data_IF_743230052499
#
_entry.id   IF_743230052499
#
_cell.length_a   1.000
_cell.length_b   1.000
_cell.length_c   1.000
_cell.angle_alpha   90.00
_cell.angle_beta   90.00
_cell.angle_gamma   90.00
#
_symmetry.space_group_name_H-M   'P 1'
#
loop_
_entity.id
_entity.type
_entity.pdbx_description
1 polymer ?
#
# COMPACT_ATOMS: atom_id res chain seq x y z
N UNK A 1 14.23 -10.01 -36.89
CA UNK A 1 13.44 -11.09 -35.68
C UNK A 1 13.10 -10.22 -34.59
N UNK A 2 11.69 -9.69 -34.12
CA UNK A 2 11.49 -8.93 -32.89
C UNK A 2 10.65 -10.20 -32.00
N UNK A 3 11.41 -10.69 -31.60
CA UNK A 3 10.43 -11.44 -30.79
C UNK A 3 9.44 -11.04 -30.04
N UNK A 4 8.31 -12.05 -30.22
CA UNK A 4 7.07 -11.30 -28.87
C UNK A 4 7.61 -11.53 -27.64
N UNK A 5 7.55 -10.61 -26.73
CA UNK A 5 8.01 -10.80 -25.42
C UNK A 5 5.75 -11.75 -24.94
N UNK A 6 6.24 -12.65 -24.33
CA UNK A 6 5.31 -12.93 -23.98
C UNK A 6 5.11 -12.78 -22.80
N UNK A 7 4.07 -11.92 -22.63
CA UNK A 7 2.80 -11.54 -20.85
C UNK A 7 2.49 -12.60 -20.66
N UNK A 8 2.65 -13.24 -19.11
CA UNK A 8 2.32 -13.97 -18.55
C UNK A 8 1.28 -13.56 -17.66
N UNK A 9 0.24 -13.67 -17.30
CA UNK A 9 -0.91 -12.86 -16.49
C UNK A 9 -0.75 -14.45 -15.61
N UNK A 10 -0.74 -13.85 -14.19
CA UNK A 10 -0.71 -14.92 -12.79
C UNK A 10 -1.89 -14.70 -11.96
N UNK A 11 -3.22 -15.70 -11.52
CA UNK A 11 -4.08 -14.93 -10.55
C UNK A 11 -2.92 -14.98 -9.33
N UNK A 12 -3.41 -14.16 -8.49
CA UNK A 12 -2.80 -14.16 -7.02
C UNK A 12 -3.81 -13.96 -6.26
N UNK A 13 -3.96 -14.19 -5.18
CA UNK A 13 -4.82 -13.50 -3.88
C UNK A 13 -5.16 -12.03 -3.78
N UNK A 14 -6.42 -11.76 -3.17
CA UNK A 14 -6.24 -10.39 -2.98
C UNK A 14 -6.14 -9.60 -2.00
N UNK A 15 -5.21 -10.72 -1.06
CA UNK A 15 -4.09 -9.34 0.07
C UNK A 15 -2.64 -9.92 -0.78
N UNK A 16 -2.60 -10.01 -1.97
CA UNK A 16 -0.84 -10.83 -2.34
C UNK A 16 -0.43 -9.87 -1.98
N UNK A 17 -0.55 -8.49 -1.92
CA UNK A 17 0.18 -7.29 -1.91
C UNK A 17 0.40 -6.50 -0.79
N UNK A 18 -0.60 -6.88 0.42
CA UNK A 18 -0.88 -6.62 1.70
C UNK A 18 0.46 -6.21 2.64
N UNK A 19 1.62 -7.31 2.44
CA UNK A 19 2.92 -7.67 2.80
C UNK A 19 3.78 -6.42 2.58
N UNK A 20 3.44 -5.66 1.56
CA UNK A 20 4.27 -4.66 0.34
C UNK A 20 3.93 -3.35 1.11
N UNK A 21 2.90 -3.44 1.37
CA UNK A 21 1.91 -2.13 2.26
C UNK A 21 2.41 -1.95 3.44
N UNK A 22 2.67 -3.10 4.20
CA UNK A 22 3.27 -3.35 5.42
C UNK A 22 4.65 -2.87 6.00
N UNK A 23 5.73 -3.64 4.71
CA UNK A 23 6.86 -2.86 4.49
C UNK A 23 7.04 -1.81 4.06
N UNK A 24 6.43 -1.16 3.35
CA UNK A 24 6.78 0.28 2.93
C UNK A 24 6.24 1.17 4.02
N UNK A 25 5.50 0.75 5.31
CA UNK A 25 5.03 1.30 6.45
C UNK A 25 6.34 1.78 7.11
N UNK A 26 6.53 0.53 7.48
CA UNK A 26 7.81 -0.28 8.56
C UNK A 26 9.37 0.73 8.09
N UNK A 27 9.39 0.63 6.41
CA UNK A 27 10.73 1.53 6.20
C UNK A 27 10.38 3.40 6.61
N UNK A 28 9.24 3.99 5.96
CA UNK A 28 8.92 5.10 6.29
C UNK A 28 8.97 5.56 8.02
N UNK A 29 8.35 4.69 8.72
CA UNK A 29 8.65 4.43 10.26
C UNK A 29 9.79 4.84 10.53
N UNK A 30 10.94 4.06 10.15
CA UNK A 30 12.39 3.58 11.00
C UNK A 30 12.96 4.87 10.38
N UNK A 31 12.81 5.61 8.87
CA UNK A 31 13.19 6.15 8.61
C UNK A 31 12.54 7.97 8.88
N UNK A 32 11.68 8.15 9.29
CA UNK A 32 10.89 9.14 9.46
C UNK A 32 10.60 9.31 11.16
N UNK A 33 10.66 8.50 11.63
CA UNK A 33 10.35 7.95 13.53
C UNK A 33 9.10 8.99 13.35
N UNK A 34 8.16 8.65 12.20
CA UNK A 34 6.59 9.21 12.32
C UNK A 34 5.98 7.67 12.61
N UNK A 35 4.78 8.05 13.36
CA UNK A 35 3.80 7.07 14.12
C UNK A 35 2.64 6.91 13.22
N UNK A 36 2.15 7.69 12.33
CA UNK A 36 0.97 7.77 11.57
C UNK A 36 1.71 8.43 9.94
N UNK A 37 1.46 7.41 9.14
CA UNK A 37 1.87 8.03 8.10
C UNK A 37 0.59 8.20 6.79
N UNK A 38 0.44 9.10 6.32
CA UNK A 38 -0.37 9.82 5.41
C UNK A 38 -0.66 8.55 3.94
N UNK A 39 -2.51 8.01 4.07
CA UNK A 39 -2.49 6.78 3.34
C UNK A 39 -2.31 7.46 1.67
N UNK A 40 -1.54 8.54 1.35
CA UNK A 40 -1.49 8.92 0.30
C UNK A 40 -0.22 8.76 0.04
N UNK A 41 0.87 8.74 0.92
CA UNK A 41 2.24 8.86 0.65
C UNK A 41 2.76 7.35 1.17
N UNK A 42 1.74 6.31 1.62
CA UNK A 42 2.37 5.36 2.00
C UNK A 42 1.56 4.38 0.90
N UNK A 43 0.72 5.00 -0.02
CA UNK A 43 0.38 4.38 -1.51
C UNK A 43 1.46 4.78 -2.35
N UNK A 44 1.98 5.75 -1.90
CA UNK A 44 3.24 6.45 -3.20
C UNK A 44 4.52 5.50 -3.12
N UNK A 45 5.11 5.11 -1.71
CA UNK A 45 6.08 4.71 -1.70
C UNK A 45 5.56 2.78 -1.55
N UNK A 46 4.77 2.51 -1.56
CA UNK A 46 4.38 1.51 -2.02
C UNK A 46 4.38 1.03 -3.37
N UNK A 47 4.37 1.90 -4.31
CA UNK A 47 4.19 2.07 -5.57
C UNK A 47 5.39 1.74 -6.55
N UNK A 48 6.36 2.99 -5.37
CA UNK A 48 7.91 2.77 -5.74
C UNK A 48 8.23 1.52 -5.62
N UNK A 49 8.09 0.52 -4.19
CA UNK A 49 8.47 -0.69 -4.65
C UNK A 49 8.23 -1.41 -5.57
N UNK A 50 9.86 -2.13 -6.12
CA UNK A 50 9.61 -3.00 -7.23
C UNK A 50 8.81 -2.25 -8.39
N UNK A 51 9.13 -0.91 -8.67
CA UNK A 51 8.00 -0.61 -9.87
C UNK A 51 6.97 -0.95 -10.28
N UNK A 52 6.13 -1.32 -8.93
CA UNK A 52 5.11 -2.28 -9.26
C UNK A 52 3.97 -1.20 -9.71
N UNK A 53 3.57 -1.76 -10.57
CA UNK A 53 2.22 -1.60 -11.47
C UNK A 53 0.84 -1.70 -10.95
N UNK A 54 0.72 -1.02 -10.21
CA UNK A 54 -0.47 -1.19 -8.95
C UNK A 54 -1.90 0.00 -9.43
N UNK A 55 -3.37 -0.20 -9.40
CA UNK A 55 -3.52 0.77 -9.15
C UNK A 55 -3.85 1.25 -7.80
N UNK A 56 -4.04 2.50 -7.53
CA UNK A 56 -3.69 3.34 -6.54
C UNK A 56 -5.06 3.52 -5.60
N UNK A 57 -6.15 2.91 -6.07
CA UNK A 57 -7.52 2.69 -5.95
C UNK A 57 -7.53 1.46 -5.00
N UNK A 58 -7.00 0.55 -5.62
CA UNK A 58 -6.69 -0.90 -5.36
C UNK A 58 -5.84 -1.02 -4.05
N UNK A 59 -5.12 0.02 -3.94
CA UNK A 59 -3.93 0.03 -2.91
C UNK A 59 -4.68 0.69 -1.63
N UNK A 60 -5.59 1.74 -1.97
CA UNK A 60 -6.19 2.41 -0.79
C UNK A 60 -6.98 1.07 -0.19
N UNK A 61 -8.22 0.39 -0.84
CA UNK A 61 -8.91 -0.82 -0.74
C UNK A 61 -8.17 -1.42 0.11
N UNK A 62 -6.76 -1.98 -0.28
CA UNK A 62 -6.68 -2.55 0.88
C UNK A 62 -6.05 -2.29 1.74
N UNK A 63 -5.56 -0.75 1.86
CA UNK A 63 -5.10 -0.25 2.95
C UNK A 63 -6.43 -0.10 4.43
N UNK A 64 -7.83 -0.02 3.91
CA UNK A 64 -8.79 0.13 4.80
C UNK A 64 -9.10 -1.12 4.91
N UNK A 65 -8.62 -2.51 4.11
CA UNK A 65 -9.13 -3.67 4.93
C UNK A 65 -8.09 -4.10 5.75
N UNK A 66 -6.62 -3.47 5.56
CA UNK A 66 -5.89 -3.67 6.63
C UNK A 66 -6.53 -3.07 8.42
N UNK A 67 -6.99 -1.93 7.96
CA UNK A 67 -7.47 -1.18 9.56
C UNK A 67 -8.37 -1.87 10.02
N UNK A 68 -9.49 -2.31 8.73
CA UNK A 68 -10.38 -3.05 9.26
C UNK A 68 -10.18 -4.29 9.94
N UNK A 69 -9.27 -5.28 9.44
CA UNK A 69 -8.59 -6.16 10.39
C UNK A 69 -7.75 -6.27 11.72
N UNK A 70 -7.79 -5.03 11.80
CA UNK A 70 -6.99 -4.54 13.04
C UNK A 70 -5.37 -4.62 12.88
N UNK A 71 -4.46 -4.50 11.59
CA UNK A 71 -3.17 -4.78 10.84
C UNK A 71 -3.17 -3.17 11.45
N UNK A 72 -3.54 -2.24 11.16
CA UNK A 72 -3.82 -0.63 11.02
C UNK A 72 -4.69 0.34 12.31
N UNK A 73 -4.40 0.99 13.20
CA UNK A 73 -4.94 1.86 13.56
C UNK A 73 -5.34 3.12 12.26
N UNK A 74 -6.13 3.72 12.18
CA UNK A 74 -6.50 4.96 11.71
C UNK A 74 -6.87 6.29 12.22
N UNK A 75 -6.11 7.45 11.61
CA UNK A 75 -6.69 8.57 12.23
C UNK A 75 -7.26 9.85 10.92
N UNK A 76 -8.78 10.46 11.50
CA UNK A 76 -9.05 11.21 10.11
C UNK A 76 -10.20 10.75 9.71
N UNK A 77 -10.45 11.25 8.78
CA UNK A 77 -11.56 10.74 8.05
C UNK A 77 -11.28 10.47 6.77
N UNK A 78 -11.60 9.17 5.83
CA UNK A 78 -11.69 8.07 4.84
C UNK A 78 -12.58 9.24 3.83
N UNK A 79 -12.62 10.18 3.45
CA UNK A 79 -13.50 10.65 2.82
C UNK A 79 -12.51 11.03 1.23
N UNK A 80 -11.33 10.78 1.53
CA UNK A 80 -10.38 10.85 0.52
C UNK A 80 -8.79 10.49 1.03
N UNK A 81 -8.48 10.10 0.70
CA UNK A 81 -5.99 9.46 1.36
C UNK A 81 -5.39 10.18 1.34
N UNK A 82 -5.81 11.69 1.38
CA UNK A 82 -4.88 12.63 2.08
C UNK A 82 -5.74 13.36 3.15
N UNK A 83 -7.05 12.40 3.27
CA UNK A 83 -7.46 12.70 4.78
C UNK A 83 -7.40 11.89 5.74
N UNK A 84 -6.61 11.20 5.99
CA UNK A 84 -6.28 9.94 6.40
C UNK A 84 -4.75 9.07 6.89
N UNK A 85 -4.59 8.86 8.16
CA UNK A 85 -3.02 8.49 8.36
C UNK A 85 -3.78 6.67 8.34
N UNK A 86 -2.52 6.24 8.63
CA UNK A 86 -2.37 4.99 9.46
C UNK A 86 -1.21 4.33 9.99
N UNK A 87 -1.33 4.20 11.21
CA UNK A 87 0.22 3.90 12.14
C UNK A 87 -0.36 1.78 12.04
N UNK A 88 0.66 1.10 11.85
CA UNK A 88 0.79 -0.68 12.33
C UNK A 88 0.80 -0.74 14.07
N UNK A 89 -0.54 -1.56 14.23
CA UNK A 89 -0.72 -1.47 16.06
C UNK A 89 0.62 -2.00 16.49
#
# INVERSE_FOLDING_TARGET
MVGKLAIRILPVAIDYYDHKIVEAWKRMHAEEQIDYIMTSQLIWETMEEENLLIDHNFLEYRIRHLVYSGVFEMKGIPKNRRRYFVRLK
#
